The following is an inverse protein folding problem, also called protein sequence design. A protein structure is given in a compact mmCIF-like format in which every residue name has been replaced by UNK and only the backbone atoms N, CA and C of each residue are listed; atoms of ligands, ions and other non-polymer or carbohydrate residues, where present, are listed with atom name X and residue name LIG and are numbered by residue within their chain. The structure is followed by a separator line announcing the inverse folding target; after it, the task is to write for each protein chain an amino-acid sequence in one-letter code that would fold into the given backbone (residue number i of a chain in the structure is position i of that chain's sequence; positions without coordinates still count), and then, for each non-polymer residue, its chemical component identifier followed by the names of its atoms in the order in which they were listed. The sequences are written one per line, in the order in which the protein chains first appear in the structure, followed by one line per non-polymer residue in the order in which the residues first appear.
data_IF_085282838945
#
_entry.id   IF_085282838945
#
_cell.length_a   1.000
_cell.length_b   1.000
_cell.length_c   1.000
_cell.angle_alpha   90.00
_cell.angle_beta   90.00
_cell.angle_gamma   90.00
#
_symmetry.space_group_name_H-M   'P 1'
#
loop_
_entity.id
_entity.type
_entity.pdbx_description
1 polymer ?
#
# COMPACT_ATOMS: atom_id res chain seq x y z
N UNK A 1 -2.11 -41.33 7.66
CA UNK A 1 -0.66 -40.71 7.03
C UNK A 1 -0.53 -39.40 7.39
N UNK A 2 0.39 -38.72 8.31
CA UNK A 2 0.52 -37.55 8.64
C UNK A 2 1.40 -36.80 7.47
N UNK A 3 0.49 -35.93 7.05
CA UNK A 3 0.82 -35.11 6.03
C UNK A 3 1.93 -34.26 6.36
N UNK A 4 3.37 -34.73 6.16
CA UNK A 4 4.55 -33.24 6.82
C UNK A 4 4.43 -32.26 5.50
N UNK A 5 4.21 -31.36 5.92
CA UNK A 5 4.60 -30.13 4.99
C UNK A 5 6.00 -30.43 4.82
N UNK A 6 6.65 -30.47 3.68
CA UNK A 6 7.67 -29.65 3.17
C UNK A 6 8.32 -29.14 3.56
N UNK A 7 9.11 -28.37 4.56
CA UNK A 7 9.74 -26.84 4.56
C UNK A 7 10.74 -26.53 4.24
N UNK A 8 10.20 -26.59 2.71
CA UNK A 8 11.08 -26.25 1.22
C UNK A 8 11.66 -25.00 1.62
N UNK A 9 11.98 -24.59 2.95
CA UNK A 9 13.17 -23.00 2.74
C UNK A 9 13.61 -23.05 4.16
N UNK A 10 14.13 -22.12 4.24
CA UNK A 10 14.77 -21.88 6.24
C UNK A 10 14.22 -21.25 7.04
N UNK A 11 13.88 -21.75 7.69
CA UNK A 11 13.49 -21.28 8.88
C UNK A 11 13.56 -19.74 9.99
N UNK A 12 13.31 -19.06 9.66
CA UNK A 12 13.74 -17.53 10.27
C UNK A 12 13.47 -17.75 11.64
N UNK A 13 14.33 -17.44 12.68
CA UNK A 13 14.45 -16.89 14.11
C UNK A 13 13.58 -15.84 14.26
N UNK A 14 13.02 -15.44 15.23
CA UNK A 14 12.27 -14.67 15.78
C UNK A 14 13.04 -13.40 16.07
N UNK A 15 14.17 -13.18 15.84
CA UNK A 15 15.40 -12.07 15.84
C UNK A 15 15.42 -12.05 13.95
N UNK A 16 15.69 -12.69 13.23
CA UNK A 16 15.58 -12.66 11.62
C UNK A 16 14.42 -12.11 11.17
N UNK A 17 13.20 -12.50 11.75
CA UNK A 17 11.37 -11.92 11.52
C UNK A 17 11.12 -10.29 11.65
N UNK A 18 12.03 -10.08 12.81
CA UNK A 18 12.11 -8.49 13.51
C UNK A 18 12.72 -7.91 12.50
N UNK A 19 13.94 -8.15 12.31
CA UNK A 19 14.37 -7.44 10.56
C UNK A 19 14.38 -7.61 9.42
N UNK A 20 12.99 -8.25 9.43
CA UNK A 20 12.42 -7.62 7.78
C UNK A 20 11.55 -6.47 8.22
N UNK A 21 12.18 -5.22 7.59
CA UNK A 21 12.00 -3.94 7.35
C UNK A 21 10.59 -4.29 5.70
N UNK A 22 9.80 -4.16 6.27
CA UNK A 22 8.94 -3.72 4.85
C UNK A 22 8.34 -2.52 4.86
N UNK A 23 8.31 -2.18 3.63
CA UNK A 23 7.97 -0.83 3.27
C UNK A 23 9.49 0.14 3.17
N UNK A 24 9.13 1.17 2.43
CA UNK A 24 10.24 2.37 2.27
C UNK A 24 10.15 3.04 3.57
N UNK A 25 11.37 3.30 4.07
CA UNK A 25 11.51 4.00 5.52
C UNK A 25 11.13 6.03 5.00
N UNK A 26 10.59 6.11 4.31
CA UNK A 26 9.76 7.56 3.43
C UNK A 26 8.48 7.35 4.07
N UNK A 27 7.72 8.14 4.92
CA UNK A 27 6.48 8.29 4.95
C UNK A 27 5.56 8.62 3.79
N UNK A 28 4.48 8.44 4.16
CA UNK A 28 3.48 8.44 3.04
C UNK A 28 2.94 9.96 2.81
N UNK A 29 3.93 10.83 3.02
CA UNK A 29 3.82 12.00 2.89
C UNK A 29 3.38 12.40 1.35
N UNK A 30 3.47 11.42 0.16
CA UNK A 30 3.60 12.15 -0.78
C UNK A 30 1.84 11.76 -1.76
N UNK A 31 1.08 11.63 -0.49
CA UNK A 31 -0.10 11.26 -1.10
C UNK A 31 -1.46 12.88 -0.01
N UNK A 32 -1.10 13.44 -0.84
CA UNK A 32 -2.28 14.78 -0.64
C UNK A 32 -3.56 14.62 -1.35
N UNK A 33 -4.51 15.45 -1.26
CA UNK A 33 -5.79 15.35 -1.68
C UNK A 33 -5.66 15.60 -3.46
N UNK A 34 -6.04 14.95 -4.25
CA UNK A 34 -5.79 15.17 -5.50
C UNK A 34 -7.37 15.15 -6.41
N UNK A 35 -7.16 16.06 -7.11
CA UNK A 35 -8.78 16.24 -8.33
C UNK A 35 -8.17 15.50 -9.30
N UNK A 36 -7.32 14.64 -9.51
CA UNK A 36 -6.86 13.76 -10.71
C UNK A 36 -6.98 12.48 -9.95
N UNK A 37 -8.20 11.66 -10.07
CA UNK A 37 -8.04 10.17 -9.44
C UNK A 37 -9.14 9.46 -10.08
N UNK A 38 -9.25 7.94 -10.05
CA UNK A 38 -10.14 6.71 -10.20
C UNK A 38 -10.72 6.76 -9.28
N UNK A 39 -12.29 6.92 -10.08
CA UNK A 39 -13.10 6.20 -8.84
C UNK A 39 -12.83 4.55 -8.45
N UNK A 40 -12.77 4.02 -7.65
CA UNK A 40 -12.80 2.51 -7.43
C UNK A 40 -13.67 2.07 -6.55
N UNK A 41 -14.06 0.56 -7.08
CA UNK A 41 -15.05 -0.01 -6.05
C UNK A 41 -17.11 0.16 -6.65
N UNK A 42 -16.88 0.83 -7.44
CA UNK A 42 -18.14 0.81 -8.08
C UNK A 42 -19.23 2.00 -7.27
N UNK A 43 -18.64 2.08 -6.02
CA UNK A 43 -19.72 2.80 -5.34
C UNK A 43 -19.66 4.17 -5.33
N UNK A 44 -19.03 5.21 -6.05
CA UNK A 44 -18.52 6.26 -6.08
C UNK A 44 -17.98 7.18 -4.86
N UNK A 45 -17.68 6.16 -4.08
CA UNK A 45 -17.45 7.14 -2.56
C UNK A 45 -15.31 6.99 -2.94
N UNK A 46 -15.13 5.28 -3.13
CA UNK A 46 -13.63 5.19 -2.86
C UNK A 46 -12.64 5.92 -4.17
N UNK A 47 -11.91 6.10 -3.74
CA UNK A 47 -10.43 6.75 -5.05
C UNK A 47 -9.47 6.77 -4.99
N UNK A 48 -8.50 6.58 -5.98
CA UNK A 48 -7.24 6.38 -5.97
C UNK A 48 -6.22 6.95 -7.28
N UNK A 49 -5.40 7.62 -6.92
CA UNK A 49 -4.57 8.11 -7.58
C UNK A 49 -3.18 8.33 -7.33
N UNK A 50 -2.41 9.06 -8.66
CA UNK A 50 -1.31 8.96 -8.58
C UNK A 50 -0.13 9.64 -7.11
N UNK A 51 0.68 9.23 -6.53
CA UNK A 51 1.50 10.07 -5.54
C UNK A 51 2.53 11.14 -6.31
N UNK A 52 1.80 12.12 -5.05
CA UNK A 52 2.48 13.78 -5.88
C UNK A 52 3.92 13.83 -5.35
N UNK A 53 4.76 13.24 -5.98
CA UNK A 53 6.54 13.31 -5.52
C UNK A 53 7.27 11.91 -5.89
N UNK A 54 8.66 12.36 -5.96
CA UNK A 54 9.44 11.25 -6.33
C UNK A 54 9.99 10.23 -5.28
N UNK A 55 9.06 9.81 -4.34
CA UNK A 55 8.70 8.52 -3.06
C UNK A 55 7.97 7.36 -3.55
N UNK A 56 7.47 7.49 -4.58
CA UNK A 56 6.10 6.54 -4.94
C UNK A 56 7.11 4.79 -5.52
N UNK A 57 7.01 4.15 -5.33
CA UNK A 57 7.12 3.34 -6.21
C UNK A 57 6.69 3.34 -7.56
N UNK A 58 7.19 2.64 -8.53
CA UNK A 58 6.62 2.61 -9.82
C UNK A 58 5.36 1.53 -9.63
N UNK A 59 4.11 2.51 -10.05
CA UNK A 59 2.74 2.13 -9.70
C UNK A 59 2.42 2.08 -8.34
N UNK A 60 2.81 2.49 -7.78
CA UNK A 60 1.93 3.04 -6.35
C UNK A 60 0.77 4.08 -6.68
N UNK A 61 0.18 3.54 -5.78
CA UNK A 61 -1.47 4.51 -5.58
C UNK A 61 -2.10 5.06 -3.93
N UNK A 62 -2.19 6.14 -4.02
CA UNK A 62 -2.57 6.87 -3.46
C UNK A 62 -4.48 6.12 -3.24
N UNK A 63 -5.05 6.02 -1.80
CA UNK A 63 -6.23 5.42 -2.11
C UNK A 63 -6.67 6.05 -0.90
N UNK A 64 -7.99 6.43 -1.09
CA UNK A 64 -8.99 7.51 -0.66
C UNK A 64 -10.13 7.65 -0.46
N UNK A 65 -10.53 8.44 0.24
CA UNK A 65 -12.53 8.92 -0.45
C UNK A 65 -12.55 10.18 -1.06
N UNK A 66 -13.53 10.18 -2.14
CA UNK A 66 -14.41 11.51 -2.90
C UNK A 66 -14.49 12.52 -1.82
N UNK A 67 -13.93 13.41 -1.36
CA UNK A 67 -14.29 14.50 -0.60
C UNK A 67 -14.13 15.60 -0.87
N UNK A 68 -15.57 16.93 -0.86
CA UNK A 68 -15.30 17.78 -1.91
C UNK A 68 -14.70 17.78 -3.10
N UNK A 69 -15.45 16.55 -3.86
CA UNK A 69 -14.47 16.40 -5.00
C UNK A 69 -13.72 16.06 -5.54
N UNK A 70 -12.71 15.94 -4.64
CA UNK A 70 -11.40 15.50 -4.27
C UNK A 70 -11.21 13.88 -3.95
N UNK A 71 -10.14 13.17 -4.19
CA UNK A 71 -9.70 12.02 -3.85
C UNK A 71 -8.99 12.14 -2.51
N UNK A 72 -8.78 12.38 -1.20
CA UNK A 72 -8.07 12.13 -0.12
C UNK A 72 -7.99 11.28 0.59
N UNK A 73 -7.11 11.24 0.54
CA UNK A 73 -6.49 9.29 1.56
C UNK A 73 -6.94 9.75 2.93
N UNK A 74 -6.99 8.31 3.62
CA UNK A 74 -7.51 8.35 4.80
C UNK A 74 -6.84 8.24 5.87
#
# INVERSE_FOLDING_TARGET
MKKSLLNLGKALSKSEQKNIHGGLRGGFGTCGCSSEYTLEGGNGIECSYEPTGAGGFPGARCYGSVQNGMCCPY
#
